data_IF_530125049498
#
_entry.id   IF_530125049498
#
_cell.length_a   1.000
_cell.length_b   1.000
_cell.length_c   1.000
_cell.angle_alpha   90.00
_cell.angle_beta   90.00
_cell.angle_gamma   90.00
#
_symmetry.space_group_name_H-M   'P 1'
#
loop_
_entity.id
_entity.type
_entity.pdbx_description
1 polymer ?
#
# COMPACT_ATOMS: atom_id res chain seq x y z
N UNK A 1 10.50 -9.61 3.51
CA UNK A 1 11.06 -8.90 3.44
C UNK A 1 10.48 -7.40 1.69
N UNK A 2 11.10 -6.63 1.49
CA UNK A 2 10.32 -6.15 0.57
C UNK A 2 10.33 -6.96 -1.12
N UNK A 3 11.31 -7.67 -1.13
CA UNK A 3 11.94 -8.08 -2.02
C UNK A 3 11.07 -9.88 -2.55
N UNK A 4 11.00 -9.97 -0.87
CA UNK A 4 10.10 -11.83 -1.08
C UNK A 4 8.86 -11.20 -1.56
N UNK A 5 8.43 -10.22 -0.44
CA UNK A 5 6.62 -9.49 -1.41
C UNK A 5 6.66 -9.55 -3.18
N UNK A 6 7.59 -8.76 -3.35
CA UNK A 6 7.68 -8.03 -4.81
C UNK A 6 7.97 -9.50 -5.58
N UNK A 7 8.53 -10.58 -5.00
CA UNK A 7 8.97 -11.91 -6.05
C UNK A 7 7.13 -12.78 -5.68
N UNK A 8 6.52 -13.10 -4.46
CA UNK A 8 5.32 -13.29 -4.37
C UNK A 8 3.68 -12.78 -5.25
N UNK A 9 4.24 -11.35 -5.19
CA UNK A 9 3.47 -10.75 -6.19
C UNK A 9 3.24 -10.78 -7.63
N UNK A 10 4.81 -11.69 -8.45
CA UNK A 10 4.48 -11.68 -9.85
C UNK A 10 4.04 -12.94 -10.14
N UNK A 11 4.03 -14.15 -8.66
CA UNK A 11 3.69 -15.72 -8.95
C UNK A 11 2.92 -15.80 -7.65
N UNK A 12 1.64 -15.03 -7.42
CA UNK A 12 0.73 -15.37 -6.29
C UNK A 12 0.50 -16.81 -6.17
N UNK A 13 0.97 -17.03 -5.00
CA UNK A 13 0.27 -18.74 -4.83
C UNK A 13 -1.14 -18.46 -4.34
N UNK A 14 -1.72 -19.91 -4.14
CA UNK A 14 -2.98 -19.62 -4.11
C UNK A 14 -3.41 -18.93 -2.58
N UNK A 15 -5.02 -18.66 -2.65
CA UNK A 15 -5.28 -18.11 -1.33
C UNK A 15 -4.69 -16.36 -1.31
N UNK A 16 -3.82 -16.07 -2.29
CA UNK A 16 -3.33 -14.53 -1.97
C UNK A 16 -4.10 -13.51 -2.91
N UNK A 17 -4.06 -12.64 -2.28
CA UNK A 17 -4.55 -11.74 -3.81
C UNK A 17 -4.25 -9.99 -2.82
N UNK A 18 -4.69 -9.31 -3.68
CA UNK A 18 -5.01 -7.65 -3.29
C UNK A 18 -3.52 -6.85 -2.69
N UNK A 19 -2.74 -7.66 -3.86
CA UNK A 19 -1.21 -6.79 -3.34
C UNK A 19 -0.89 -5.26 -4.49
N UNK A 20 -0.65 -4.87 -2.85
CA UNK A 20 -0.51 -2.81 -3.00
C UNK A 20 0.64 -2.61 -2.17
N UNK A 21 1.07 -1.47 -2.91
CA UNK A 21 2.83 -0.54 -2.33
C UNK A 21 1.98 0.30 -1.95
N UNK A 22 2.70 1.37 -0.82
CA UNK A 22 2.59 2.36 -0.66
C UNK A 22 3.66 3.49 -1.07
N UNK A 23 3.67 4.18 -1.28
CA UNK A 23 4.62 5.26 -1.85
C UNK A 23 4.94 6.18 -2.01
N UNK A 24 6.05 6.78 -1.77
CA UNK A 24 6.23 8.32 -1.12
C UNK A 24 5.86 9.20 -2.87
N UNK A 25 5.09 10.43 -2.58
CA UNK A 25 4.89 11.55 -3.34
C UNK A 25 5.34 12.81 -3.10
N UNK A 26 6.45 13.40 -3.34
CA UNK A 26 6.81 14.74 -3.13
C UNK A 26 5.89 15.65 -4.06
N UNK A 27 5.47 16.48 -3.28
CA UNK A 27 5.75 17.88 -4.22
C UNK A 27 6.12 19.13 -3.55
N UNK A 28 7.37 19.88 -4.06
CA UNK A 28 8.09 20.71 -3.06
C UNK A 28 8.49 20.02 -1.85
N UNK A 29 8.09 20.95 -1.29
CA UNK A 29 8.23 20.53 0.79
C UNK A 29 7.41 19.20 0.94
N UNK A 30 6.33 18.92 0.30
CA UNK A 30 5.05 18.30 0.78
C UNK A 30 5.96 16.96 0.35
N UNK A 31 5.41 15.83 1.52
CA UNK A 31 5.36 14.38 1.38
C UNK A 31 4.20 13.54 1.65
N UNK A 32 3.84 12.95 1.06
CA UNK A 32 2.92 12.05 1.09
C UNK A 32 2.58 10.58 0.82
N UNK A 33 1.73 10.06 1.46
CA UNK A 33 2.32 8.46 1.45
C UNK A 33 1.01 7.68 0.81
N UNK A 34 1.07 6.71 -0.81
CA UNK A 34 -0.30 6.70 -1.08
C UNK A 34 -0.36 4.78 -1.40
N UNK A 35 -1.55 4.50 -1.21
CA UNK A 35 -1.77 3.21 -1.68
C UNK A 35 -2.03 3.15 -3.08
N UNK A 36 -1.18 2.46 -3.67
CA UNK A 36 -0.87 2.17 -5.22
C UNK A 36 -1.40 0.80 -5.50
N UNK A 37 -2.46 0.80 -6.22
CA UNK A 37 -3.36 -0.74 -6.37
C UNK A 37 -4.20 -0.52 -7.90
N UNK A 38 -4.35 -1.52 -8.65
CA UNK A 38 -3.30 -2.35 -9.16
C UNK A 38 -1.76 -1.76 -9.31
N UNK A 39 -0.56 -2.85 -8.94
CA UNK A 39 0.65 -2.06 -9.62
C UNK A 39 1.40 -2.76 -10.45
N UNK A 40 2.12 -2.71 -11.37
CA UNK A 40 3.22 -3.66 -12.13
C UNK A 40 4.85 -3.04 -11.96
N UNK A 41 5.75 -4.01 -12.15
CA UNK A 41 6.57 -3.72 -12.86
C UNK A 41 6.94 -3.28 -14.17
N UNK A 42 7.92 -2.38 -14.15
CA UNK A 42 8.60 -2.10 -15.47
C UNK A 42 9.91 -2.08 -15.80
N UNK A 43 10.45 -1.90 -16.86
CA UNK A 43 12.15 -2.26 -17.06
C UNK A 43 13.02 -1.49 -16.03
N UNK A 44 12.20 -0.33 -15.20
CA UNK A 44 13.32 0.70 -14.24
C UNK A 44 12.83 1.07 -13.25
N UNK A 45 11.53 0.09 -12.87
CA UNK A 45 10.47 0.57 -11.48
C UNK A 45 9.55 0.03 -11.92
N UNK A 46 8.46 0.64 -11.79
CA UNK A 46 7.00 0.23 -11.37
C UNK A 46 5.99 1.32 -11.85
N UNK A 47 4.87 0.99 -12.32
CA UNK A 47 3.90 2.03 -12.17
C UNK A 47 2.46 0.92 -11.93
N UNK A 48 1.72 2.13 -11.78
CA UNK A 48 0.60 1.20 -10.85
C UNK A 48 -0.95 2.82 -10.66
N UNK A 49 -2.00 2.33 -10.10
CA UNK A 49 -2.73 3.39 -9.95
C UNK A 49 -2.62 3.85 -8.70
N UNK A 50 -2.74 4.83 -8.29
CA UNK A 50 -2.99 5.98 -6.74
C UNK A 50 -4.47 5.42 -6.53
N UNK A 51 -4.61 5.43 -5.14
CA UNK A 51 -5.51 5.03 -4.52
C UNK A 51 -6.16 5.38 -3.16
N UNK A 52 -6.00 6.37 -2.99
CA UNK A 52 -6.06 7.36 -1.91
C UNK A 52 -5.95 9.13 -2.36
N UNK A 53 -6.85 9.70 -1.95
CA UNK A 53 -7.14 10.95 -2.13
C UNK A 53 -6.04 11.78 -1.89
N UNK A 54 -5.30 12.51 -2.60
CA UNK A 54 -4.26 13.93 -2.06
C UNK A 54 -4.77 14.79 -0.74
N UNK A 55 -4.05 14.53 0.08
CA UNK A 55 -4.91 15.79 1.05
C UNK A 55 -3.42 17.15 1.52
N UNK A 56 -2.81 17.25 0.34
CA UNK A 56 -1.74 18.37 0.54
C UNK A 56 -0.90 18.98 -0.98
N UNK A 57 -0.36 17.32 -1.48
CA UNK A 57 0.30 17.19 -2.38
C UNK A 57 -0.92 17.75 -4.02
N UNK A 58 -0.10 18.54 -5.06
CA UNK A 58 -1.04 19.10 -6.21
C UNK A 58 -0.69 18.65 -7.52
N UNK A 59 0.52 17.66 -6.99
CA UNK A 59 0.68 17.34 -8.90
C UNK A 59 -0.28 15.91 -9.16
N UNK A 60 -0.46 15.17 -8.10
CA UNK A 60 -1.23 14.19 -8.21
C UNK A 60 -2.45 13.83 -7.73
N UNK A 61 -3.35 12.81 -8.43
CA UNK A 61 -5.06 12.85 -8.33
C UNK A 61 -5.24 11.53 -8.50
N UNK A 62 -6.45 11.25 -7.31
CA UNK A 62 -7.13 9.88 -7.33
C UNK A 62 -7.15 9.15 -8.49
N UNK A 63 -6.84 8.00 -8.72
CA UNK A 63 -7.18 6.95 -9.95
C UNK A 63 -6.10 6.99 -10.90
N UNK A 64 -5.44 8.58 -10.51
CA UNK A 64 -4.03 8.43 -11.62
C UNK A 64 -3.35 7.23 -11.86
N UNK A 65 -2.74 6.86 -12.89
CA UNK A 65 -1.41 6.04 -13.17
C UNK A 65 -0.34 6.96 -12.73
N UNK A 66 0.62 6.38 -12.04
CA UNK A 66 1.71 6.93 -11.97
C UNK A 66 2.99 5.82 -12.00
N UNK A 67 4.43 6.65 -12.36
CA UNK A 67 5.19 5.66 -12.27
C UNK A 67 5.96 6.09 -10.53
N UNK A 68 6.61 5.04 -10.78
CA UNK A 68 8.11 5.23 -9.31
C UNK A 68 9.15 3.93 -8.86
N UNK A 69 9.97 4.59 -8.25
CA UNK A 69 10.76 3.73 -8.27
C UNK A 69 11.17 2.76 -6.60
N UNK A 70 12.08 1.71 -6.31
CA UNK A 70 12.03 0.97 -5.69
C UNK A 70 12.33 2.33 -3.88
N UNK A 71 13.18 3.18 -4.29
CA UNK A 71 13.24 3.92 -3.54
C UNK A 71 11.77 5.16 -2.34
N UNK A 72 11.24 4.85 -3.67
CA UNK A 72 9.67 5.50 -3.10
C UNK A 72 8.85 4.23 -2.35
N UNK A 73 8.70 3.56 -2.80
CA UNK A 73 8.48 2.17 -1.45
C UNK A 73 8.78 2.48 -0.28
N UNK A 74 7.58 2.96 0.76
CA UNK A 74 7.56 2.68 2.01
C UNK A 74 6.75 1.84 2.88
N UNK A 75 5.91 1.05 2.28
CA UNK A 75 5.25 -0.08 3.12
C UNK A 75 5.09 -0.81 1.50
N UNK A 76 4.29 -1.80 2.11
CA UNK A 76 3.45 -3.10 1.04
C UNK A 76 2.63 -4.01 1.50
N UNK A 77 1.47 -4.55 1.36
CA UNK A 77 0.52 -5.50 2.02
C UNK A 77 -0.16 -6.27 0.68
N UNK A 78 -0.26 -7.39 1.37
CA UNK A 78 -1.60 -8.39 0.77
C UNK A 78 -2.50 -8.87 1.46
N UNK A 79 -3.57 -10.09 0.94
CA UNK A 79 -3.95 -10.92 1.57
C UNK A 79 -3.60 -11.95 1.41
N UNK A 80 -3.94 -13.19 2.74
CA UNK A 80 -3.60 -14.29 2.63
C UNK A 80 -4.51 -15.00 3.27
N UNK A 81 -5.89 -16.42 3.07
CA UNK A 81 -6.75 -16.82 2.79
C UNK A 81 -7.79 -15.43 3.67
N UNK A 82 -7.92 -14.35 3.19
CA UNK A 82 -8.77 -13.38 4.22
C UNK A 82 -8.16 -12.28 5.31
N UNK A 83 -6.69 -13.00 5.65
CA UNK A 83 -6.19 -12.32 6.34
C UNK A 83 -4.86 -11.41 5.86
N UNK A 84 -4.54 -9.90 6.09
CA UNK A 84 -3.79 -9.24 5.69
C UNK A 84 -2.14 -9.00 6.31
N UNK A 85 -1.40 -9.52 5.42
CA UNK A 85 -0.02 -9.90 5.44
C UNK A 85 0.56 -8.27 5.05
N UNK A 86 1.32 -7.61 5.81
CA UNK A 86 2.18 -6.12 6.01
C UNK A 86 1.21 -5.12 5.95
N UNK A 87 1.44 -4.15 5.32
CA UNK A 87 0.53 -2.96 5.54
C UNK A 87 0.98 -2.44 7.51
N UNK A 88 2.07 -2.46 7.32
CA UNK A 88 2.91 -2.11 9.00
C UNK A 88 2.33 -0.95 9.37
N UNK A 89 2.11 0.47 8.72
CA UNK A 89 1.85 1.57 8.87
C UNK A 89 0.37 1.92 9.43
N UNK A 90 -0.26 0.91 8.79
CA UNK A 90 -1.34 0.81 9.48
C UNK A 90 -1.55 -0.18 10.77
N UNK A 91 -0.96 -0.94 10.81
CA UNK A 91 -0.99 -1.46 12.56
C UNK A 91 -0.15 -0.47 13.39
N UNK A 92 0.92 0.31 13.02
CA UNK A 92 0.56 1.64 13.59
C UNK A 92 -0.07 2.71 14.21
N UNK A 93 -1.14 3.06 12.86
CA UNK A 93 -2.02 3.72 13.10
C UNK A 93 -2.85 3.30 13.84
N UNK A 94 -3.53 2.03 14.47
CA UNK A 94 -4.38 1.43 15.00
C UNK A 94 -4.60 1.90 16.94
N UNK A 95 -2.90 1.78 16.98
CA UNK A 95 -2.07 2.40 18.46
C UNK A 95 -2.55 3.84 18.02
N UNK A 96 -3.23 4.53 17.70
CA UNK A 96 -3.48 6.29 17.83
C UNK A 96 -4.81 6.15 17.53
N UNK A 97 -5.82 4.75 16.93
CA UNK A 97 -7.37 5.14 16.95
C UNK A 97 -8.34 4.66 18.20
N UNK A 98 -9.00 5.04 18.54
CA UNK A 98 -10.08 4.09 19.55
C UNK A 98 -10.03 2.82 19.42
N UNK A 99 -10.19 2.13 20.09
CA UNK A 99 -10.39 0.59 20.00
C UNK A 99 -11.24 0.30 19.40
N UNK A 100 -12.61 0.59 19.10
CA UNK A 100 -14.17 0.57 19.07
C UNK A 100 -13.50 0.79 17.19
N UNK A 101 -12.85 1.93 16.75
CA UNK A 101 -12.93 1.91 15.23
C UNK A 101 -11.59 0.93 14.80
N UNK A 102 -10.33 0.74 15.97
CA UNK A 102 -9.70 -0.08 15.46
C UNK A 102 -10.34 -1.88 15.45
N UNK A 103 -10.78 -2.19 15.88
CA UNK A 103 -11.85 -3.43 16.33
C UNK A 103 -12.49 -3.75 14.80
N UNK A 104 -13.22 -2.71 14.49
CA UNK A 104 -14.00 -2.48 13.19
C UNK A 104 -13.07 -2.75 12.16
N UNK A 105 -12.01 -2.21 11.94
CA UNK A 105 -11.01 -2.24 10.59
C UNK A 105 -10.54 -3.36 10.87
N UNK A 106 -9.95 -4.35 12.11
CA UNK A 106 -9.72 -5.31 11.97
C UNK A 106 -9.97 -6.81 11.57
N UNK A 107 -11.56 -6.70 11.89
CA UNK A 107 -12.99 -7.38 11.61
C UNK A 107 -12.92 -7.41 9.70
N UNK A 108 -13.10 -5.97 9.57
CA UNK A 108 -13.45 -5.73 8.38
C UNK A 108 -12.26 -5.99 7.01
N UNK A 109 -11.24 -5.92 7.54
CA UNK A 109 -10.19 -6.11 6.73
C UNK A 109 -8.86 -7.32 6.95
N UNK A 110 -9.23 -8.09 8.10
CA UNK A 110 -8.66 -8.75 8.26
C UNK A 110 -7.73 -8.80 8.55
N UNK A 111 -7.09 -7.41 9.54
CA UNK A 111 -5.63 -6.94 10.14
C UNK A 111 -5.64 -7.96 11.64
N UNK A 112 -4.30 -8.72 11.91
CA UNK A 112 -4.53 -9.74 12.92
C UNK A 112 -3.64 -8.50 14.23
N UNK A 113 -3.02 -7.46 13.63
CA UNK A 113 -2.76 -6.15 14.76
C UNK A 113 -4.00 -5.28 14.94
#
# INVERSE_FOLDING_TARGET
SLDEFLALSETPPSGTDRFKLKVKVRDGNVTEHFWVIPFRRTETGFAGILANEPEEVHNVVLGQNIEFTRNDISDWGYTRDGHQVGSFTVCVMFKRMSKEEADYMRGKYGFDC
#
